data_IF_296749868758
#
_entry.id   IF_296749868758
#
_cell.length_a   1.000
_cell.length_b   1.000
_cell.length_c   1.000
_cell.angle_alpha   90.00
_cell.angle_beta   90.00
_cell.angle_gamma   90.00
#
_symmetry.space_group_name_H-M   'P 1'
#
loop_
_entity.id
_entity.type
_entity.pdbx_description
1 polymer ?
#
# COMPACT_ATOMS: atom_id res chain seq x y z
N UNK A 1 -6.63 10.01 -8.94
CA UNK A 1 -6.67 9.78 -7.35
C UNK A 1 -5.35 10.77 -7.27
N UNK A 2 -4.48 10.10 -6.75
CA UNK A 2 -3.17 10.45 -6.36
C UNK A 2 -2.90 12.25 -7.08
N UNK A 3 -2.79 12.57 -8.38
CA UNK A 3 -2.74 13.49 -9.15
C UNK A 3 -3.82 14.58 -8.77
N UNK A 4 -4.86 13.91 -7.88
CA UNK A 4 -5.96 14.91 -7.33
C UNK A 4 -5.94 15.26 -5.60
N UNK A 5 -4.87 14.88 -5.30
CA UNK A 5 -4.78 14.60 -3.34
C UNK A 5 -5.49 14.14 -3.03
N UNK A 6 -6.35 12.88 -3.63
CA UNK A 6 -7.32 11.90 -3.16
C UNK A 6 -6.32 10.43 -3.11
N UNK A 7 -6.73 9.60 -2.21
CA UNK A 7 -5.79 8.44 -1.30
C UNK A 7 -6.21 7.41 -2.57
N UNK A 8 -5.64 6.59 -3.42
CA UNK A 8 -5.19 5.64 -4.51
C UNK A 8 -6.13 4.14 -3.96
N UNK A 9 -7.67 3.99 -5.22
CA UNK A 9 -7.84 3.22 -4.98
C UNK A 9 -7.28 1.54 -4.70
N UNK A 10 -6.17 1.86 -5.87
CA UNK A 10 -5.73 0.32 -5.36
C UNK A 10 -4.49 0.20 -4.23
N UNK A 11 -4.73 -0.40 -3.43
CA UNK A 11 -3.53 -0.54 -1.68
C UNK A 11 -2.33 -0.13 -2.42
N UNK A 12 -1.62 -0.75 -3.42
CA UNK A 12 -0.35 -0.86 -3.35
C UNK A 12 0.25 0.97 -3.50
N UNK A 13 -0.72 1.55 -3.88
CA UNK A 13 -0.73 2.91 -4.05
C UNK A 13 -0.60 4.08 -2.98
N UNK A 14 -1.00 3.04 -2.40
CA UNK A 14 -1.63 4.03 -0.94
C UNK A 14 -0.72 4.03 -0.16
N UNK A 15 -0.67 4.96 1.07
CA UNK A 15 0.55 5.35 1.81
C UNK A 15 0.65 4.17 3.09
N UNK A 16 -0.35 3.68 3.30
CA UNK A 16 -0.62 2.77 3.98
C UNK A 16 -0.87 1.39 3.76
N UNK A 17 -0.57 0.12 3.99
CA UNK A 17 -1.63 -0.97 3.93
C UNK A 17 -2.49 -0.93 4.87
N UNK A 18 -3.53 -2.40 4.87
CA UNK A 18 -4.48 -2.92 6.13
C UNK A 18 -5.81 -3.05 5.74
N UNK A 19 -6.13 -2.59 4.68
CA UNK A 19 -7.77 -2.36 4.65
C UNK A 19 -8.28 -3.39 3.47
N UNK A 20 -7.13 -4.47 3.16
CA UNK A 20 -7.60 -5.38 2.38
C UNK A 20 -7.34 -6.72 2.56
N UNK A 21 -7.94 -6.89 3.81
CA UNK A 21 -8.12 -8.55 4.79
C UNK A 21 -8.34 -9.39 3.04
N UNK A 22 -7.95 -10.49 3.88
CA UNK A 22 -8.74 -11.97 3.16
C UNK A 22 -9.09 -12.70 4.39
N UNK A 23 -10.27 -14.07 3.52
CA UNK A 23 -10.95 -14.52 4.80
C UNK A 23 -10.75 -16.34 3.62
N UNK A 24 -9.90 -16.95 4.53
CA UNK A 24 -9.67 -18.17 3.97
C UNK A 24 -11.39 -19.00 4.64
N UNK A 25 -11.11 -19.83 3.08
CA UNK A 25 -12.87 -21.10 3.35
C UNK A 25 -13.06 -21.76 5.08
N UNK A 26 -12.08 -21.75 5.91
CA UNK A 26 -12.07 -22.35 7.45
C UNK A 26 -12.21 -21.38 8.25
N UNK A 27 -12.84 -19.75 7.33
CA UNK A 27 -12.99 -18.49 8.35
C UNK A 27 -12.22 -17.99 9.09
N UNK A 28 -10.55 -18.23 8.60
CA UNK A 28 -9.29 -17.87 9.39
C UNK A 28 -9.15 -16.15 8.29
N UNK A 29 -8.89 -15.29 9.15
CA UNK A 29 -8.61 -14.08 8.64
C UNK A 29 -7.60 -13.64 8.59
N UNK A 30 -6.80 -12.54 7.62
CA UNK A 30 -5.27 -12.43 7.60
C UNK A 30 -5.01 -10.81 7.33
N UNK A 31 -3.82 -10.18 7.20
CA UNK A 31 -4.31 -9.07 6.94
C UNK A 31 -3.89 -8.55 5.76
N UNK A 32 -3.56 -9.48 4.40
CA UNK A 32 -3.57 -9.71 3.19
C UNK A 32 -3.30 -10.41 2.47
N UNK A 33 -3.96 -10.81 1.56
CA UNK A 33 -3.60 -12.20 0.71
C UNK A 33 -2.60 -12.51 0.03
N UNK A 34 -1.43 -11.37 0.10
CA UNK A 34 0.00 -11.64 -0.13
C UNK A 34 0.56 -12.34 1.47
N UNK A 35 -0.24 -12.30 2.44
CA UNK A 35 0.60 -12.62 3.48
C UNK A 35 -0.20 -13.79 4.69
N UNK A 36 -0.54 -14.82 4.00
CA UNK A 36 -1.24 -15.65 4.65
C UNK A 36 -0.66 -17.14 4.82
N UNK A 37 -0.07 -15.96 6.55
CA UNK A 37 1.30 -17.23 7.15
C UNK A 37 0.38 -16.88 8.63
N UNK A 38 0.96 -17.83 9.49
CA UNK A 38 0.87 -17.77 11.11
C UNK A 38 0.65 -16.60 11.68
N UNK A 39 2.17 -15.60 11.40
CA UNK A 39 2.30 -14.46 11.82
C UNK A 39 1.57 -13.50 11.08
N UNK A 40 0.30 -13.29 10.39
CA UNK A 40 -0.58 -12.47 10.37
C UNK A 40 -1.86 -12.54 10.27
N UNK A 41 -2.17 -14.30 10.94
CA UNK A 41 -3.61 -14.24 11.11
C UNK A 41 -4.27 -13.46 12.36
N UNK A 42 -5.21 -12.89 11.79
CA UNK A 42 -5.97 -11.88 13.37
C UNK A 42 -7.01 -12.11 14.11
N UNK A 43 -7.79 -13.58 13.19
CA UNK A 43 -8.43 -13.98 13.85
C UNK A 43 -9.13 -15.32 13.52
N UNK A 44 -10.47 -15.50 13.55
CA UNK A 44 -11.18 -16.28 12.71
C UNK A 44 -12.37 -15.57 13.08
N UNK A 45 -13.48 -15.42 11.83
CA UNK A 45 -15.00 -15.00 11.83
C UNK A 45 -16.30 -15.62 11.62
N UNK A 46 -15.85 -16.95 12.14
CA UNK A 46 -16.80 -17.83 12.61
C UNK A 46 -16.91 -17.70 14.31
N UNK A 47 -15.75 -17.77 14.44
CA UNK A 47 -15.87 -17.65 16.31
C UNK A 47 -16.06 -15.86 17.28
N UNK A 48 -15.62 -15.26 16.32
CA UNK A 48 -15.13 -13.68 16.81
C UNK A 48 -16.40 -12.63 15.41
N UNK A 49 -16.79 -11.36 16.29
CA UNK A 49 -17.49 -10.66 14.57
C UNK A 49 -16.34 -10.04 14.00
N UNK A 50 -16.38 -9.90 13.32
CA UNK A 50 -15.31 -9.14 11.72
C UNK A 50 -15.00 -7.90 12.71
N UNK A 51 -16.08 -6.87 13.37
CA UNK A 51 -15.63 -5.86 14.29
C UNK A 51 -14.57 -5.68 15.52
N UNK A 52 -14.57 -6.95 15.83
CA UNK A 52 -13.90 -6.70 16.91
C UNK A 52 -12.57 -6.98 17.07
N UNK A 53 -12.62 -8.30 15.86
CA UNK A 53 -11.28 -8.66 15.52
C UNK A 53 -10.46 -7.27 15.11
N UNK A 54 -11.18 -6.48 14.29
CA UNK A 54 -10.09 -5.26 14.12
C UNK A 54 -10.61 -4.00 14.53
N UNK A 55 -11.33 -3.88 15.48
CA UNK A 55 -11.25 -2.81 16.06
C UNK A 55 -10.03 -2.86 17.44
N UNK A 56 -9.97 -1.38 16.97
CA UNK A 56 -8.13 -1.31 17.88
C UNK A 56 -7.03 -2.53 17.86
N UNK A 57 -7.40 -3.56 16.74
CA UNK A 57 -6.22 -4.73 16.43
C UNK A 57 -4.46 -3.57 16.13
N UNK A 58 -3.67 -4.07 17.55
CA UNK A 58 -2.58 -3.40 17.00
C UNK A 58 -1.83 -4.03 16.43
N UNK A 59 -1.97 -4.79 15.78
CA UNK A 59 -1.03 -5.88 14.99
C UNK A 59 -1.46 -5.72 13.45
N UNK A 60 -2.98 -5.64 13.25
CA UNK A 60 -3.78 -4.73 11.88
C UNK A 60 -2.97 -3.36 11.86
N UNK A 61 -2.77 -2.48 12.76
CA UNK A 61 -2.59 -1.35 12.54
C UNK A 61 -0.98 -1.42 12.46
N UNK A 62 -0.22 -2.07 12.90
CA UNK A 62 0.99 -2.04 13.01
C UNK A 62 1.39 -2.66 11.43
N UNK A 63 0.85 -3.88 10.98
CA UNK A 63 1.04 -4.23 9.59
C UNK A 63 0.92 -3.32 8.48
N UNK A 64 -0.29 -2.25 8.45
CA UNK A 64 -0.54 -1.34 8.03
C UNK A 64 0.17 -0.18 7.69
N UNK A 65 1.06 0.33 9.13
CA UNK A 65 1.98 1.32 8.97
C UNK A 65 3.29 0.93 8.61
N UNK A 66 4.06 -0.73 8.57
CA UNK A 66 4.90 -0.87 8.17
C UNK A 66 5.38 -0.71 6.58
N UNK A 67 4.12 -0.34 6.00
CA UNK A 67 4.16 -0.05 4.25
C UNK A 67 5.17 1.11 4.05
N UNK A 68 4.96 2.40 5.10
CA UNK A 68 5.01 3.39 5.26
C UNK A 68 7.27 3.64 5.74
N UNK A 69 7.73 2.29 5.79
CA UNK A 69 9.20 2.28 5.71
C UNK A 69 9.68 1.42 4.48
N UNK A 70 9.98 3.71 4.06
CA UNK A 70 10.70 3.58 2.72
C UNK A 70 12.09 3.18 2.64
N UNK A 71 12.45 3.17 1.78
CA UNK A 71 14.10 3.78 1.24
C UNK A 71 14.48 5.12 1.42
N UNK A 72 15.91 5.43 1.01
CA UNK A 72 15.66 6.97 1.32
C UNK A 72 15.44 7.48 -0.35
N UNK A 73 16.09 6.49 -1.50
CA UNK A 73 15.51 7.03 -2.58
C UNK A 73 13.91 7.38 -3.11
N UNK A 74 13.49 6.60 -2.07
CA UNK A 74 11.79 6.63 -2.50
C UNK A 74 11.47 7.47 -1.40
N UNK A 75 12.11 8.02 0.04
CA UNK A 75 11.40 9.13 0.62
C UNK A 75 11.98 10.58 -0.29
N UNK A 76 12.92 10.41 -1.07
CA UNK A 76 12.94 11.69 -1.85
C UNK A 76 12.56 11.50 -3.02
N UNK A 77 11.82 10.64 -3.90
CA UNK A 77 11.37 10.38 -4.91
C UNK A 77 10.31 11.59 -5.61
N UNK A 78 10.14 12.26 -6.52
CA UNK A 78 8.99 13.42 -6.31
C UNK A 78 8.30 12.62 -6.91
N UNK A 79 7.62 11.40 -7.47
CA UNK A 79 6.53 10.09 -7.21
C UNK A 79 6.26 9.78 -6.40
N UNK A 80 7.20 9.84 -4.62
CA UNK A 80 6.07 9.09 -3.75
C UNK A 80 4.90 9.20 -2.82
N UNK A 81 3.89 10.20 -3.64
CA UNK A 81 3.00 10.66 -3.54
C UNK A 81 1.85 9.62 -4.21
N UNK A 82 2.17 9.56 -5.13
CA UNK A 82 1.79 8.54 -6.40
C UNK A 82 1.91 6.75 -6.36
N UNK A 83 3.13 6.57 -5.83
CA UNK A 83 3.26 5.12 -5.92
C UNK A 83 3.81 4.69 -3.98
N UNK A 84 4.06 5.36 -3.93
CA UNK A 84 4.30 4.84 -2.03
C UNK A 84 5.00 3.94 -1.72
N UNK A 85 6.09 3.52 -2.90
CA UNK A 85 7.19 2.69 -2.91
C UNK A 85 6.57 1.15 -2.95
N UNK A 86 5.43 0.93 -3.62
CA UNK A 86 4.42 -0.07 -4.05
C UNK A 86 4.24 -0.94 -2.89
N UNK A 87 4.29 -2.12 -3.30
CA UNK A 87 3.42 -3.35 -2.58
C UNK A 87 4.89 -3.71 -1.70
N UNK A 88 4.41 -3.84 -0.09
CA UNK A 88 5.62 -4.28 0.26
C UNK A 88 6.03 -5.66 0.05
N UNK A 89 5.64 -6.76 -0.41
CA UNK A 89 5.82 -7.60 -1.14
C UNK A 89 6.56 -7.89 -2.08
N UNK A 90 6.63 -7.08 -2.65
CA UNK A 90 7.47 -6.13 -3.89
C UNK A 90 8.78 -6.12 -3.98
N UNK A 91 9.10 -5.61 -2.10
CA UNK A 91 10.02 -5.13 -2.08
C UNK A 91 11.32 -5.96 -1.70
N UNK A 92 12.08 -6.51 -2.42
CA UNK A 92 13.72 -6.96 -1.99
C UNK A 92 15.08 -6.12 -1.72
N UNK A 93 16.08 -6.52 -0.80
CA UNK A 93 17.03 -6.34 -0.64
C UNK A 93 17.92 -6.55 -1.98
N UNK A 94 18.07 -5.33 -2.82
CA UNK A 94 18.95 -6.05 -4.32
C UNK A 94 20.08 -4.45 -4.27
N UNK A 95 21.38 -4.50 -4.38
CA UNK A 95 21.64 -3.15 -4.45
C UNK A 95 22.18 -1.91 -3.82
N UNK A 96 20.94 -1.84 -3.12
CA UNK A 96 20.52 -0.37 -2.97
C UNK A 96 20.68 -0.50 -1.30
N UNK A 97 21.12 -1.14 -0.46
CA UNK A 97 21.72 -1.32 0.82
C UNK A 97 20.31 -1.23 1.78
N UNK A 98 19.16 -1.07 1.49
CA UNK A 98 17.77 -1.46 1.91
C UNK A 98 16.93 -1.87 0.82
N UNK A 99 15.30 -2.88 1.48
CA UNK A 99 14.40 -3.41 0.67
C UNK A 99 13.71 -1.96 -0.38
N UNK A 100 13.72 -2.35 -1.30
CA UNK A 100 13.25 -1.40 -2.35
C UNK A 100 12.27 -2.10 -3.68
N UNK A 101 11.25 -1.76 -4.01
CA UNK A 101 10.33 -2.24 -4.93
C UNK A 101 11.46 -2.54 -6.54
N UNK A 102 11.29 -3.62 -6.83
CA UNK A 102 11.75 -4.40 -7.94
C UNK A 102 11.31 -3.72 -9.09
N UNK A 103 9.76 -3.12 -9.10
CA UNK A 103 9.22 -2.38 -10.22
C UNK A 103 9.54 -0.81 -9.89
N UNK A 104 10.45 -0.54 -9.10
CA UNK A 104 10.47 1.14 -9.09
C UNK A 104 10.95 1.74 -10.44
N UNK A 105 11.91 1.56 -11.21
CA UNK A 105 11.90 1.79 -12.61
C UNK A 105 11.16 2.13 -13.54
N UNK A 106 10.33 0.89 -13.61
CA UNK A 106 9.32 0.85 -14.47
C UNK A 106 8.02 1.43 -13.65
N UNK A 107 7.61 2.06 -12.69
CA UNK A 107 6.72 3.04 -12.38
C UNK A 107 7.66 3.97 -12.60
N UNK A 108 8.74 4.81 -12.39
CA UNK A 108 9.28 5.76 -12.15
C UNK A 108 8.87 6.37 -13.79
N UNK A 109 9.30 5.51 -14.92
CA UNK A 109 9.52 5.36 -16.49
C UNK A 109 8.26 6.25 -16.72
N UNK A 110 7.27 5.39 -16.27
CA UNK A 110 5.68 5.34 -16.82
C UNK A 110 5.09 6.54 -15.61
N UNK A 111 5.28 6.86 -14.74
CA UNK A 111 5.35 7.95 -14.56
C UNK A 111 5.76 9.19 -14.71
N UNK A 112 7.28 9.23 -15.23
CA UNK A 112 7.85 10.17 -15.80
C UNK A 112 7.05 10.81 -16.72
N UNK A 113 6.21 9.47 -17.72
CA UNK A 113 5.64 9.80 -19.47
C UNK A 113 4.40 10.38 -19.16
N UNK A 114 3.64 10.20 -17.82
CA UNK A 114 2.41 10.19 -17.76
C UNK A 114 1.97 11.63 -16.92
N UNK A 115 3.39 12.00 -16.02
CA UNK A 115 3.24 12.76 -15.22
C UNK A 115 2.71 14.67 -16.01
N UNK A 116 2.83 15.02 -17.11
CA UNK A 116 2.56 16.07 -17.94
C UNK A 116 1.22 16.27 -17.65
N UNK A 117 0.40 14.96 -18.65
CA UNK A 117 -0.77 14.69 -18.52
C UNK A 117 -1.51 14.24 -17.76
N UNK A 118 -0.77 13.71 -16.57
CA UNK A 118 -1.79 13.69 -15.43
C UNK A 118 -2.35 15.12 -14.82
N UNK A 119 -0.98 15.58 -14.87
CA UNK A 119 -1.04 17.10 -14.16
C UNK A 119 -2.14 17.87 -14.82
N UNK A 120 -1.96 17.96 -16.10
CA UNK A 120 -3.44 18.97 -16.92
C UNK A 120 -4.29 18.25 -16.42
N UNK A 121 -4.33 17.39 -16.83
CA UNK A 121 -5.93 16.58 -16.51
C UNK A 121 -6.92 16.64 -15.10
N UNK A 122 -5.53 16.40 -14.23
CA UNK A 122 -6.26 17.15 -12.78
C UNK A 122 -6.70 18.29 -12.40
N UNK A 123 -5.83 19.46 -13.28
CA UNK A 123 -6.89 20.70 -13.26
C UNK A 123 -7.84 20.80 -13.78
N UNK A 124 -7.94 19.98 -14.85
CA UNK A 124 -9.67 20.03 -15.31
C UNK A 124 -10.47 19.52 -14.47
N UNK A 125 -10.62 18.87 -13.46
CA UNK A 125 -11.35 18.95 -12.37
C UNK A 125 -11.79 19.84 -11.12
N UNK A 126 -10.93 21.04 -11.14
CA UNK A 126 -10.64 22.21 -10.61
C UNK A 126 -10.13 21.83 -8.93
N UNK A 127 -10.26 22.17 -7.85
CA UNK A 127 -10.47 22.36 -6.80
C UNK A 127 -11.14 21.25 -5.91
N UNK A 128 -10.61 20.03 -5.77
CA UNK A 128 -11.29 18.76 -5.22
C UNK A 128 -11.30 18.74 -3.46
N UNK A 129 -12.36 19.71 -3.07
CA UNK A 129 -12.33 20.07 -1.28
C UNK A 129 -12.22 18.46 -0.73
#
# INVERSE_FOLDING_TARGET
>A
MAYLGLQPSLCIFRETCGDQLVIEQNGDIYSCDHYVYPEYKLGNLIETPLIQLLDNNTKQKNFGAAKSFLSEQCKICKFRFACHGGCPKHRTIQGFGKAHNQLCEAYYSALSHMDPYLKSFAKSFGKIK
#
